data_IF_423701379978
#
_entry.id   IF_423701379978
#
_cell.length_a   1.000
_cell.length_b   1.000
_cell.length_c   1.000
_cell.angle_alpha   90.00
_cell.angle_beta   90.00
_cell.angle_gamma   90.00
#
_symmetry.space_group_name_H-M   'P 1'
#
loop_
_entity.id
_entity.type
_entity.pdbx_description
1 polymer ?
#
# COMPACT_ATOMS: atom_id res chain seq x y z
N UNK A 1 1.99 9.96 104.19
CA UNK A 1 2.61 11.10 105.00
C UNK A 1 3.59 11.20 104.87
N UNK A 2 4.23 12.76 104.07
CA UNK A 2 5.07 13.44 104.21
C UNK A 2 6.78 12.59 104.14
N UNK A 3 7.57 12.76 103.44
CA UNK A 3 9.21 13.52 103.37
C UNK A 3 10.23 12.74 103.22
N UNK A 4 10.87 12.41 102.09
CA UNK A 4 12.59 13.10 102.60
C UNK A 4 13.31 11.74 102.62
N UNK A 5 14.14 11.30 101.96
CA UNK A 5 15.58 11.89 101.46
C UNK A 5 16.34 11.35 100.56
N UNK A 6 17.43 12.30 100.16
CA UNK A 6 18.23 11.84 98.92
C UNK A 6 19.01 10.35 99.75
N UNK A 7 20.36 9.40 99.00
CA UNK A 7 20.67 9.47 97.81
C UNK A 7 21.38 8.32 97.25
N UNK A 8 21.74 8.39 96.15
CA UNK A 8 22.95 8.17 95.30
C UNK A 8 23.42 6.43 95.44
N UNK A 9 23.53 5.94 93.81
CA UNK A 9 24.50 5.14 93.18
C UNK A 9 23.91 4.57 91.72
N UNK A 10 24.42 5.22 90.64
CA UNK A 10 24.94 4.41 89.65
C UNK A 10 24.54 3.72 88.75
N UNK A 11 25.21 3.94 87.41
CA UNK A 11 24.78 3.20 85.74
C UNK A 11 24.11 2.49 85.35
N UNK A 12 23.55 3.22 84.10
CA UNK A 12 24.29 3.02 82.66
C UNK A 12 23.47 3.47 81.26
N UNK A 13 24.25 3.69 80.52
CA UNK A 13 24.02 3.28 79.07
C UNK A 13 23.51 4.45 78.18
N UNK A 14 23.78 5.04 77.79
CA UNK A 14 23.47 5.79 75.86
C UNK A 14 22.20 6.88 76.14
N UNK A 15 23.24 7.49 75.23
CA UNK A 15 22.66 8.54 73.58
C UNK A 15 23.68 9.66 73.28
N UNK A 16 23.79 10.32 72.80
CA UNK A 16 22.64 11.15 71.82
C UNK A 16 23.92 11.35 70.44
N UNK A 17 23.63 11.43 69.42
CA UNK A 17 23.14 12.45 68.50
C UNK A 17 24.51 13.63 67.99
N UNK A 18 24.22 13.94 66.84
CA UNK A 18 23.65 14.83 66.09
C UNK A 18 24.55 14.99 64.87
N UNK A 19 24.26 15.21 63.48
CA UNK A 19 24.69 16.65 62.89
C UNK A 19 26.40 16.82 62.16
N UNK A 20 26.83 17.62 61.49
CA UNK A 20 26.31 17.99 60.68
C UNK A 20 27.38 18.34 59.33
N UNK A 21 27.48 18.15 57.69
CA UNK A 21 27.83 18.18 56.54
C UNK A 21 28.59 19.44 56.70
N UNK A 22 29.64 19.65 56.08
CA UNK A 22 30.51 20.95 55.09
C UNK A 22 31.87 20.16 55.00
N UNK A 23 32.36 20.52 53.92
CA UNK A 23 32.07 21.07 52.51
C UNK A 23 33.90 21.06 51.57
N UNK A 24 33.50 20.34 50.39
CA UNK A 24 34.84 21.09 49.08
C UNK A 24 36.23 20.94 49.64
N UNK A 25 37.07 19.85 48.51
CA UNK A 25 37.48 20.79 47.53
C UNK A 25 38.00 19.37 46.28
N UNK A 26 37.73 19.77 45.10
CA UNK A 26 38.41 19.85 43.49
C UNK A 26 39.22 17.88 43.48
N UNK A 27 39.03 17.85 42.36
CA UNK A 27 39.44 18.13 40.99
C UNK A 27 39.09 17.14 40.31
N UNK A 28 38.01 17.04 39.01
CA UNK A 28 38.01 18.13 37.88
C UNK A 28 39.22 17.05 36.89
N UNK A 29 38.61 16.05 36.29
CA UNK A 29 39.12 15.66 34.20
C UNK A 29 38.72 14.82 34.27
N UNK A 30 37.49 14.19 33.66
CA UNK A 30 37.11 13.62 32.76
C UNK A 30 35.57 13.45 32.61
N UNK A 31 34.86 14.88 31.79
CA UNK A 31 34.01 14.79 31.73
C UNK A 31 33.67 15.71 30.30
N UNK A 32 34.14 15.20 28.62
CA UNK A 32 33.28 15.55 27.33
C UNK A 32 34.17 14.41 26.68
N UNK A 33 32.76 13.87 26.39
CA UNK A 33 32.87 12.55 24.91
C UNK A 33 31.70 11.69 25.33
N UNK A 34 30.96 12.04 25.96
CA UNK A 34 29.68 11.07 25.62
C UNK A 34 28.05 11.55 25.32
N UNK A 35 28.03 12.97 24.80
CA UNK A 35 26.63 13.61 25.07
C UNK A 35 26.26 13.86 23.28
N UNK A 36 26.71 12.63 22.43
CA UNK A 36 26.94 12.52 21.04
C UNK A 36 26.49 11.59 20.49
N UNK A 37 25.83 10.65 21.54
CA UNK A 37 25.60 8.80 21.39
C UNK A 37 23.91 8.49 21.69
N UNK A 38 22.99 9.88 21.62
CA UNK A 38 21.81 9.70 21.76
C UNK A 38 20.90 10.23 20.96
N UNK A 39 20.74 9.78 19.87
CA UNK A 39 19.69 10.22 18.76
C UNK A 39 19.82 9.44 17.55
N UNK A 40 19.82 8.08 17.43
CA UNK A 40 19.48 7.39 16.49
C UNK A 40 18.68 5.61 16.78
N UNK A 41 17.57 6.26 17.64
CA UNK A 41 16.92 4.97 17.47
C UNK A 41 16.49 5.23 15.97
N UNK A 42 16.70 4.07 15.02
CA UNK A 42 16.68 3.56 14.11
C UNK A 42 15.30 3.42 14.24
N UNK A 43 14.47 4.12 12.80
CA UNK A 43 13.26 3.84 11.94
C UNK A 43 13.18 2.43 12.09
N UNK A 44 12.01 1.45 13.26
CA UNK A 44 11.76 -0.18 12.56
C UNK A 44 11.44 -0.17 11.14
N UNK A 45 12.47 -0.35 10.86
CA UNK A 45 12.58 -1.02 9.66
C UNK A 45 12.30 -0.14 8.29
N UNK A 46 11.35 0.83 8.63
CA UNK A 46 10.98 1.73 7.69
C UNK A 46 12.03 2.63 6.66
N UNK A 47 12.13 3.08 5.76
CA UNK A 47 12.77 4.19 4.87
C UNK A 47 13.13 5.32 5.27
N UNK A 48 14.63 5.69 5.33
CA UNK A 48 14.69 7.12 6.20
C UNK A 48 13.84 8.16 6.58
N UNK A 49 13.02 8.43 4.72
CA UNK A 49 12.04 9.27 4.39
C UNK A 49 10.48 8.72 4.87
N UNK A 50 10.51 7.75 5.18
CA UNK A 50 9.05 7.29 5.63
C UNK A 50 8.61 8.25 7.17
N UNK A 51 7.61 9.10 7.46
CA UNK A 51 7.03 10.02 8.18
C UNK A 51 6.02 9.06 9.66
N UNK A 52 6.36 9.05 10.78
CA UNK A 52 5.39 8.49 12.05
C UNK A 52 3.83 9.10 11.59
N UNK A 53 3.39 8.12 11.65
CA UNK A 53 1.74 8.25 11.94
C UNK A 53 1.21 7.35 13.02
N UNK A 54 -0.22 7.26 12.88
CA UNK A 54 -1.16 6.09 13.52
C UNK A 54 -2.65 6.04 13.33
N UNK A 55 -2.73 4.54 12.99
CA UNK A 55 -3.63 4.20 12.65
C UNK A 55 -4.97 4.97 13.23
N UNK A 56 -5.86 5.21 12.56
CA UNK A 56 -7.15 5.86 12.92
C UNK A 56 -8.08 4.27 13.04
N UNK A 57 -8.08 3.84 11.35
CA UNK A 57 -8.93 3.00 11.10
C UNK A 57 -8.17 2.67 9.56
N UNK A 58 -8.67 1.57 9.36
CA UNK A 58 -8.88 1.17 7.76
C UNK A 58 -10.14 1.33 7.36
N UNK A 59 -10.24 1.84 6.34
CA UNK A 59 -11.37 1.75 5.40
C UNK A 59 -11.93 0.96 4.35
N UNK A 60 -10.90 0.69 3.49
CA UNK A 60 -11.17 -0.59 2.55
C UNK A 60 -9.42 -0.77 2.36
N UNK A 61 -9.06 -2.08 1.73
CA UNK A 61 -8.00 -2.86 1.72
C UNK A 61 -6.59 -1.99 1.29
N UNK A 62 -7.46 -1.09 0.45
CA UNK A 62 -6.08 -0.02 -0.35
C UNK A 62 -6.44 1.61 0.47
N UNK A 63 -7.08 2.01 1.31
CA UNK A 63 -7.58 3.17 1.72
C UNK A 63 -7.67 3.24 3.23
N UNK A 64 -6.46 3.82 4.31
CA UNK A 64 -6.37 3.78 5.38
C UNK A 64 -6.46 5.13 5.96
N UNK A 65 -7.29 5.45 6.75
CA UNK A 65 -7.37 6.20 7.87
C UNK A 65 -6.31 6.20 8.91
N UNK A 66 -5.48 7.86 9.26
CA UNK A 66 -4.28 7.91 9.99
C UNK A 66 -3.98 9.13 10.66
N UNK A 67 -3.82 9.00 11.69
CA UNK A 67 -3.62 10.58 12.65
C UNK A 67 -1.87 10.70 12.05
N UNK A 68 -1.88 12.14 11.62
CA UNK A 68 -0.70 12.67 10.48
C UNK A 68 -0.80 13.65 11.30
N UNK A 69 0.20 14.19 11.40
CA UNK A 69 0.37 16.06 11.80
C UNK A 69 -0.46 16.54 12.76
N UNK A 70 -1.11 15.81 13.82
CA UNK A 70 -2.46 16.77 14.51
C UNK A 70 -3.60 16.41 13.86
N UNK A 71 -3.69 15.98 12.37
CA UNK A 71 -4.96 15.88 11.80
C UNK A 71 -5.62 13.98 11.57
N UNK A 72 -6.61 13.78 11.56
CA UNK A 72 -7.21 13.00 10.67
C UNK A 72 -7.34 12.99 9.39
N UNK A 73 -6.18 11.92 8.28
CA UNK A 73 -6.21 11.99 7.18
C UNK A 73 -6.35 10.53 6.66
N UNK A 74 -6.96 10.72 5.61
CA UNK A 74 -7.06 9.55 4.46
C UNK A 74 -6.10 9.45 3.72
N UNK A 75 -5.67 7.50 3.70
CA UNK A 75 -4.09 7.23 2.41
C UNK A 75 -4.78 6.70 1.40
N UNK A 76 -4.53 6.89 0.73
CA UNK A 76 -4.83 6.30 -0.76
C UNK A 76 -3.58 5.61 -1.12
N UNK A 77 -3.36 3.84 -0.63
CA UNK A 77 -2.13 3.55 -1.03
C UNK A 77 -1.54 3.41 -2.46
N UNK A 78 -0.48 3.96 -3.10
CA UNK A 78 0.56 4.18 -4.43
C UNK A 78 0.39 2.62 -4.76
N UNK A 79 0.32 2.59 -5.56
CA UNK A 79 0.51 1.26 -6.78
C UNK A 79 -0.44 0.10 -6.51
N UNK A 80 -1.03 0.17 -5.66
CA UNK A 80 -2.27 -0.86 -5.28
C UNK A 80 -3.63 -0.55 -5.50
N UNK A 81 -4.05 -1.60 -5.97
CA UNK A 81 -5.59 -1.33 -6.27
C UNK A 81 -6.74 -2.82 -5.89
N UNK A 82 -7.46 -2.69 -4.47
CA UNK A 82 -7.87 -3.67 -4.01
C UNK A 82 -9.27 -3.84 -4.80
N UNK A 83 -9.69 -5.13 -4.84
CA UNK A 83 -11.65 -5.17 -4.79
C UNK A 83 -12.25 -4.33 -4.12
N UNK A 84 -13.30 -3.89 -4.72
CA UNK A 84 -13.94 -2.89 -4.17
C UNK A 84 -15.34 -3.51 -2.80
N UNK A 85 -15.26 -2.90 -1.45
CA UNK A 85 -16.20 -3.54 -0.58
C UNK A 85 -17.05 -3.11 -0.36
N UNK A 86 -17.39 -1.12 -0.20
CA UNK A 86 -17.79 -0.45 0.34
C UNK A 86 -19.03 0.53 -0.18
N UNK A 87 -18.47 0.56 -1.85
CA UNK A 87 -19.53 1.44 -2.44
C UNK A 87 -20.78 1.15 -2.54
N UNK A 88 -21.79 1.79 -2.26
CA UNK A 88 -23.09 1.88 -2.17
C UNK A 88 -23.79 1.25 -3.06
N UNK A 89 -23.28 1.44 -4.48
CA UNK A 89 -23.94 1.07 -5.79
C UNK A 89 -23.67 -0.25 -6.49
N UNK A 90 -22.41 -0.79 -5.72
CA UNK A 90 -21.87 -1.80 -6.57
C UNK A 90 -21.97 -2.90 -5.45
N UNK A 91 -21.83 -4.57 -6.08
CA UNK A 91 -21.86 -5.54 -5.17
C UNK A 91 -20.34 -5.52 -4.44
N UNK A 92 -20.27 -6.76 -3.41
CA UNK A 92 -19.15 -6.67 -2.74
C UNK A 92 -18.35 -7.34 -4.29
N UNK A 93 -17.42 -6.87 -4.74
CA UNK A 93 -16.67 -8.12 -5.30
C UNK A 93 -15.42 -8.95 -4.76
N UNK A 94 -15.57 -10.18 -5.04
CA UNK A 94 -14.59 -11.34 -4.79
C UNK A 94 -13.07 -10.43 -3.98
N UNK A 95 -12.52 -11.33 -3.50
CA UNK A 95 -11.57 -10.90 -2.44
C UNK A 95 -11.41 -9.66 -2.03
N UNK A 96 -12.14 -8.76 -2.26
CA UNK A 96 -12.65 -7.30 -1.73
C UNK A 96 -12.58 -7.39 0.29
N UNK A 97 -13.54 -8.85 0.04
CA UNK A 97 -13.34 -8.45 1.89
C UNK A 97 -11.66 -9.49 2.37
N UNK A 98 -11.39 -9.96 1.68
CA UNK A 98 -10.23 -10.63 1.95
C UNK A 98 -8.97 -9.84 2.12
N UNK A 99 -8.91 -8.46 1.08
CA UNK A 99 -8.15 -7.74 1.14
C UNK A 99 -7.86 -6.39 1.96
N UNK A 100 -9.51 -6.07 2.49
CA UNK A 100 -9.77 -5.49 3.69
C UNK A 100 -9.64 -5.97 5.11
N UNK A 101 -10.14 -7.02 5.31
CA UNK A 101 -9.60 -8.24 6.50
C UNK A 101 -8.18 -8.32 6.49
N UNK A 102 -7.33 -8.37 5.76
CA UNK A 102 -5.69 -8.83 5.13
C UNK A 102 -5.05 -7.27 6.22
N UNK A 103 -5.57 -6.24 5.52
CA UNK A 103 -5.27 -4.93 5.88
C UNK A 103 -5.34 -4.72 7.48
N UNK A 104 -7.06 -4.71 7.97
CA UNK A 104 -7.32 -5.17 9.24
C UNK A 104 -6.36 -5.51 10.45
N UNK A 105 -6.00 -6.93 9.65
CA UNK A 105 -5.08 -8.02 10.77
C UNK A 105 -3.78 -7.18 10.70
N UNK A 106 -3.09 -6.44 9.73
CA UNK A 106 -2.20 -5.75 9.48
C UNK A 106 -2.06 -4.64 10.63
N UNK A 107 -2.87 -3.73 10.69
CA UNK A 107 -3.20 -2.37 11.58
C UNK A 107 -3.90 -2.15 12.01
N UNK A 108 -3.51 -2.58 13.77
CA UNK A 108 -4.38 -2.45 14.53
C UNK A 108 -4.65 -0.53 14.69
N UNK A 109 -5.79 -0.41 15.70
CA UNK A 109 -6.49 1.26 15.32
C UNK A 109 -5.47 1.71 17.19
N UNK A 110 -4.91 2.83 16.58
CA UNK A 110 -4.10 3.02 17.45
C UNK A 110 -2.73 2.96 17.49
N UNK A 111 -2.21 1.61 16.55
CA UNK A 111 -0.90 1.05 16.16
C UNK A 111 -0.22 2.54 15.48
N UNK A 112 1.57 2.66 15.86
CA UNK A 112 2.51 3.59 15.19
C UNK A 112 2.80 2.75 13.50
N UNK A 113 2.59 3.92 12.66
CA UNK A 113 3.29 3.12 11.42
C UNK A 113 4.01 4.27 10.77
N UNK A 114 5.07 3.86 9.79
CA UNK A 114 5.09 5.30 9.27
C UNK A 114 4.27 5.23 7.58
N UNK A 115 4.26 6.56 7.22
CA UNK A 115 3.76 6.76 5.93
C UNK A 115 5.15 7.01 5.08
N UNK A 116 5.49 6.58 3.84
CA UNK A 116 6.41 7.08 2.86
C UNK A 116 5.39 7.48 1.35
N UNK A 117 5.58 8.68 1.38
CA UNK A 117 5.13 9.55 0.24
C UNK A 117 6.06 9.03 -1.18
N UNK A 118 5.54 9.51 -2.24
CA UNK A 118 6.30 9.13 -3.32
C UNK A 118 5.23 9.57 -4.53
N UNK A 119 6.29 10.10 -5.63
CA UNK A 119 5.32 11.11 -6.63
C UNK A 119 4.07 12.51 -5.80
N UNK A 120 2.89 12.85 -6.55
CA UNK A 120 2.36 13.89 -6.19
C UNK A 120 2.20 13.66 -4.56
N UNK A 121 1.44 14.40 -3.59
CA UNK A 121 1.29 14.05 -2.43
C UNK A 121 0.22 14.03 -1.83
N UNK A 122 -1.26 14.23 -2.85
CA UNK A 122 -2.26 13.84 -2.74
C UNK A 122 -2.65 13.83 -4.30
N UNK A 123 -3.84 12.86 -4.13
CA UNK A 123 -4.90 12.69 -5.46
C UNK A 123 -5.79 13.45 -5.40
N UNK A 124 -6.69 13.64 -6.61
CA UNK A 124 -7.98 14.58 -6.87
C UNK A 124 -8.87 14.99 -5.55
N UNK A 125 -8.93 14.10 -5.02
CA UNK A 125 -10.43 13.70 -3.98
C UNK A 125 -9.58 14.12 -2.35
N UNK A 126 -7.92 14.94 -2.57
CA UNK A 126 -7.60 15.15 -1.22
C UNK A 126 -6.91 13.91 -0.45
N UNK A 127 -6.76 12.70 -1.13
CA UNK A 127 -6.36 12.26 -0.12
C UNK A 127 -4.95 11.90 0.02
N UNK A 128 -4.19 11.83 0.56
CA UNK A 128 -2.74 11.08 0.71
C UNK A 128 -2.31 10.03 0.18
N UNK A 129 -1.14 10.03 -0.88
CA UNK A 129 -0.67 9.12 -1.49
C UNK A 129 0.49 9.10 -1.12
N UNK A 130 0.63 7.38 -0.69
CA UNK A 130 1.83 6.96 0.00
C UNK A 130 2.12 5.37 0.31
N UNK A 131 3.39 5.00 0.75
CA UNK A 131 2.92 3.57 1.43
C UNK A 131 3.23 3.38 2.57
N UNK A 132 2.50 2.73 3.18
CA UNK A 132 2.32 2.01 5.22
C UNK A 132 3.29 1.30 5.02
N UNK A 133 4.70 1.34 6.33
CA UNK A 133 5.25 0.72 6.49
C UNK A 133 4.86 0.43 8.26
N UNK A 134 4.74 -0.81 8.43
CA UNK A 134 4.80 -1.32 9.96
C UNK A 134 5.91 -2.66 9.94
N UNK A 135 6.72 -2.36 10.90
CA UNK A 135 7.50 -3.03 11.47
C UNK A 135 8.92 -3.34 9.97
N UNK A 136 9.33 -2.54 9.15
CA UNK A 136 10.27 -2.93 7.94
C UNK A 136 8.79 -3.33 6.75
N UNK A 137 8.08 -4.09 7.25
CA UNK A 137 7.22 -4.37 6.26
C UNK A 137 6.17 -3.29 5.28
N UNK A 138 6.04 -3.63 4.12
CA UNK A 138 5.76 -2.93 3.45
C UNK A 138 4.13 -3.22 3.00
N UNK A 139 2.98 -2.82 3.31
CA UNK A 139 1.91 -3.23 3.29
C UNK A 139 1.58 -3.18 1.73
N UNK A 140 1.61 -2.41 1.06
CA UNK A 140 1.51 -2.20 -0.27
C UNK A 140 1.93 -3.70 -1.03
N UNK A 141 3.35 -3.91 -0.95
CA UNK A 141 3.67 -4.83 -1.51
C UNK A 141 3.14 -6.44 -0.98
N UNK A 142 2.69 -6.36 0.39
CA UNK A 142 2.73 -7.50 0.97
C UNK A 142 0.91 -7.84 0.62
N UNK A 143 0.45 -6.86 0.29
CA UNK A 143 -1.23 -6.72 -0.32
C UNK A 143 -1.08 -7.67 -1.79
N UNK A 144 -0.18 -7.17 -2.88
CA UNK A 144 0.28 -7.26 -3.91
C UNK A 144 0.65 -8.90 -4.03
N UNK A 145 1.76 -9.27 -3.03
CA UNK A 145 2.05 -10.40 -3.23
C UNK A 145 1.35 -11.81 -2.75
N UNK A 146 0.07 -11.11 -1.94
CA UNK A 146 -0.72 -12.30 -1.56
C UNK A 146 -2.11 -12.46 -2.85
N UNK A 147 -1.57 -11.56 -3.88
CA UNK A 147 -2.56 -11.57 -4.86
C UNK A 147 -4.33 -10.96 -4.25
N UNK A 148 -4.25 -10.10 -3.33
CA UNK A 148 -5.29 -9.28 -2.92
C UNK A 148 -5.37 -7.75 -3.49
N UNK A 149 -4.32 -7.49 -4.24
CA UNK A 149 -4.45 -6.14 -4.94
C UNK A 149 -3.94 -6.33 -6.32
N UNK A 150 -4.06 -6.01 -7.60
CA UNK A 150 -3.42 -5.36 -8.78
C UNK A 150 -2.49 -4.21 -8.59
N UNK A 151 -1.45 -4.42 -9.52
CA UNK A 151 -0.41 -2.92 -9.47
C UNK A 151 -1.68 -2.07 -10.42
N UNK A 152 -1.27 -0.74 -9.75
CA UNK A 152 -2.75 0.35 -10.53
C UNK A 152 -2.26 1.63 -9.67
N UNK A 153 -3.13 2.44 -10.20
CA UNK A 153 -2.66 3.79 -9.44
C UNK A 153 -1.11 4.41 -9.99
N UNK A 154 -0.87 4.43 -11.22
CA UNK A 154 0.54 5.04 -11.46
C UNK A 154 -0.13 6.87 -12.48
N UNK A 155 0.94 7.56 -11.33
CA UNK A 155 0.64 8.82 -11.90
C UNK A 155 1.53 9.39 -12.22
N UNK A 156 2.18 9.59 -12.18
CA UNK A 156 3.91 10.00 -12.24
C UNK A 156 5.11 9.62 -11.93
N UNK A 157 5.50 8.30 -13.14
CA UNK A 157 6.24 7.47 -12.73
C UNK A 157 7.39 8.39 -12.73
N UNK A 158 8.99 8.30 -12.46
CA UNK A 158 9.43 6.93 -11.93
C UNK A 158 8.67 6.68 -10.33
N UNK A 159 8.46 5.09 -9.39
CA UNK A 159 8.13 5.48 -8.48
C UNK A 159 9.12 4.62 -7.78
N UNK A 160 9.74 4.54 -6.57
CA UNK A 160 10.65 4.29 -6.01
C UNK A 160 10.39 2.55 -5.36
N UNK A 161 9.31 1.63 -5.44
CA UNK A 161 9.20 0.70 -4.89
C UNK A 161 8.35 -0.11 -6.22
N UNK A 162 8.33 0.79 -7.54
CA UNK A 162 7.43 -0.23 -8.88
C UNK A 162 8.02 -1.50 -9.32
N UNK A 163 9.42 -1.54 -9.10
CA UNK A 163 10.24 -3.35 -9.27
C UNK A 163 9.92 -4.27 -8.43
N UNK A 164 9.79 -3.71 -6.69
CA UNK A 164 9.64 -4.22 -5.97
C UNK A 164 7.96 -4.67 -6.11
N UNK A 165 7.24 -4.17 -6.65
CA UNK A 165 5.71 -3.97 -6.16
C UNK A 165 5.16 -4.86 -7.84
N UNK A 166 5.98 -4.68 -8.82
CA UNK A 166 5.42 -5.51 -9.79
C UNK A 166 5.77 -6.87 -9.58
N UNK A 167 7.21 -7.25 -9.01
CA UNK A 167 7.44 -8.63 -9.23
C UNK A 167 6.96 -9.13 -7.39
N UNK A 168 6.31 -8.23 -6.78
CA UNK A 168 5.41 -9.16 -5.82
C UNK A 168 3.85 -9.46 -6.77
N UNK A 169 3.32 -8.86 -7.66
CA UNK A 169 2.51 -8.92 -8.33
C UNK A 169 2.46 -10.16 -9.30
N UNK A 170 3.80 -10.15 -9.98
CA UNK A 170 4.02 -11.19 -10.78
C UNK A 170 4.05 -12.50 -10.04
N UNK A 171 4.60 -12.43 -8.92
CA UNK A 171 4.61 -13.95 -7.77
C UNK A 171 3.51 -14.72 -7.34
N UNK A 172 2.61 -13.71 -7.18
CA UNK A 172 0.94 -13.96 -6.89
C UNK A 172 0.27 -14.30 -8.41
N UNK A 173 0.38 -13.72 -9.39
CA UNK A 173 -0.07 -14.22 -10.52
C UNK A 173 0.59 -15.39 -11.16
N UNK A 174 1.58 -16.10 -11.31
CA UNK A 174 2.37 -17.28 -11.41
C UNK A 174 1.85 -18.03 -10.30
N UNK A 175 0.94 -17.83 -9.56
CA UNK A 175 1.19 -19.14 -7.95
C UNK A 175 -0.66 -18.96 -8.14
N UNK A 176 -1.03 -18.61 -8.95
CA UNK A 176 -2.85 -18.21 -9.29
C UNK A 176 -2.99 -17.87 -7.98
N UNK A 177 -2.96 -17.02 -6.81
CA UNK A 177 -2.99 -16.43 -5.59
C UNK A 177 -4.52 -15.38 -5.36
N UNK A 178 -4.99 -15.55 -4.99
CA UNK A 178 -6.21 -14.54 -4.79
C UNK A 178 -7.04 -14.34 -5.88
N UNK A 179 -6.85 -12.91 -6.47
CA UNK A 179 -7.88 -12.32 -7.58
C UNK A 179 -7.27 -13.03 -8.60
N UNK A 180 -6.00 -13.43 -8.73
CA UNK A 180 -5.20 -14.65 -9.99
C UNK A 180 -5.57 -16.07 -10.14
N UNK A 181 -6.51 -16.18 -8.98
CA UNK A 181 -7.18 -17.50 -9.31
C UNK A 181 -8.45 -17.69 -10.16
N UNK A 182 -8.50 -16.24 -10.31
CA UNK A 182 -10.18 -16.29 -10.97
C UNK A 182 -9.78 -15.51 -12.46
N UNK A 183 -9.51 -16.51 -13.79
CA UNK A 183 -9.22 -16.40 -15.01
C UNK A 183 -10.64 -14.84 -15.43
N UNK A 184 -10.19 -13.86 -15.94
CA UNK A 184 -10.43 -12.81 -16.19
C UNK A 184 -11.07 -12.12 -15.60
N UNK A 185 -10.93 -11.83 -14.40
CA UNK A 185 -11.64 -11.14 -13.10
C UNK A 185 -10.55 -10.27 -12.80
N UNK A 186 -9.00 -10.21 -13.12
CA UNK A 186 -8.67 -8.64 -13.30
C UNK A 186 -8.69 -8.27 -14.33
N UNK A 187 -8.80 -6.62 -14.50
CA UNK A 187 -9.11 -6.30 -15.95
C UNK A 187 -7.80 -5.17 -15.96
N UNK A 188 -7.66 -4.30 -17.34
CA UNK A 188 -6.66 -3.28 -17.64
C UNK A 188 -7.23 -1.83 -16.35
N UNK A 189 -8.78 -2.02 -16.47
CA UNK A 189 -9.63 -1.21 -15.87
C UNK A 189 -10.29 -1.29 -14.05
N UNK A 190 -9.97 -2.68 -13.79
CA UNK A 190 -10.14 -3.01 -12.44
C UNK A 190 -10.51 -4.06 -12.37
N UNK A 191 -11.51 -4.52 -12.04
CA UNK A 191 -12.07 -6.05 -11.56
C UNK A 191 -13.27 -6.42 -12.39
N UNK A 192 -13.73 -7.31 -13.05
CA UNK A 192 -14.99 -7.39 -13.49
C UNK A 192 -16.04 -7.61 -13.11
N UNK A 193 -16.99 -7.19 -13.06
CA UNK A 193 -18.27 -7.05 -12.24
C UNK A 193 -18.90 -8.69 -12.67
N UNK A 194 -19.59 -9.42 -12.29
CA UNK A 194 -19.84 -10.61 -11.76
C UNK A 194 -21.62 -10.52 -12.29
N UNK A 195 -21.95 -9.91 -13.64
CA UNK A 195 -23.02 -9.75 -14.11
C UNK A 195 -22.39 -10.09 -15.45
N UNK A 196 -22.52 -10.87 -16.13
CA UNK A 196 -22.54 -11.60 -17.14
C UNK A 196 -22.69 -12.97 -17.71
N UNK A 197 -23.70 -14.06 -17.64
CA UNK A 197 -24.21 -15.30 -17.84
C UNK A 197 -22.68 -16.17 -18.01
N UNK A 198 -22.65 -16.86 -17.65
CA UNK A 198 -22.21 -18.51 -17.54
C UNK A 198 -23.21 -19.64 -18.44
N UNK A 199 -22.88 -18.75 -19.70
CA UNK A 199 -23.76 -19.67 -21.34
C UNK A 199 -22.95 -20.78 -21.32
N UNK A 200 -22.99 -22.19 -20.80
CA UNK A 200 -23.06 -22.86 -21.51
C UNK A 200 -23.08 -23.53 -22.52
N UNK A 201 -22.16 -24.40 -23.86
CA UNK A 201 -22.60 -24.75 -24.69
C UNK A 201 -21.13 -25.89 -25.10
N UNK A 202 -21.33 -26.91 -24.84
CA UNK A 202 -20.78 -27.92 -25.75
C UNK A 202 -21.01 -27.82 -27.22
N UNK A 203 -20.24 -28.05 -28.29
CA UNK A 203 -19.86 -28.76 -29.37
C UNK A 203 -19.01 -28.94 -29.89
N UNK A 204 -18.17 -30.26 -30.29
CA UNK A 204 -17.49 -31.02 -31.41
C UNK A 204 -16.80 -30.14 -32.11
N UNK A 205 -15.43 -30.70 -32.48
CA UNK A 205 -15.02 -30.55 -33.54
C UNK A 205 -15.32 -30.94 -34.85
N UNK A 206 -15.29 -30.24 -35.72
CA UNK A 206 -14.70 -29.99 -37.21
C UNK A 206 -13.92 -29.11 -38.28
N UNK A 207 -13.36 -29.69 -38.55
CA UNK A 207 -11.84 -29.02 -39.65
C UNK A 207 -12.78 -28.39 -40.89
N UNK A 208 -12.27 -27.17 -40.67
CA UNK A 208 -12.32 -26.48 -42.33
C UNK A 208 -12.32 -25.59 -42.43
N UNK A 209 -11.26 -24.75 -43.45
CA UNK A 209 -10.63 -23.60 -43.77
C UNK A 209 -11.60 -22.32 -44.37
N UNK A 210 -11.27 -21.52 -44.05
CA UNK A 210 -12.55 -20.17 -44.54
C UNK A 210 -11.95 -18.88 -43.66
N UNK A 211 -11.19 -18.16 -43.88
CA UNK A 211 -11.57 -16.59 -43.43
C UNK A 211 -12.82 -16.02 -42.69
N UNK A 212 -13.16 -15.56 -41.76
CA UNK A 212 -13.76 -14.27 -40.77
C UNK A 212 -13.74 -13.98 -39.20
N UNK A 213 -13.62 -13.49 -38.75
CA UNK A 213 -13.42 -13.18 -37.53
C UNK A 213 -13.66 -13.58 -36.46
N UNK A 214 -12.30 -14.00 -35.94
CA UNK A 214 -12.06 -14.33 -34.44
C UNK A 214 -12.31 -13.37 -33.70
N UNK A 215 -13.59 -13.20 -32.91
CA UNK A 215 -13.91 -12.73 -31.78
C UNK A 215 -13.05 -11.40 -31.55
N UNK A 216 -14.05 -10.08 -31.91
CA UNK A 216 -13.83 -8.77 -31.68
C UNK A 216 -14.21 -8.65 -30.37
N UNK A 217 -13.39 -8.25 -29.19
CA UNK A 217 -13.38 -7.88 -28.04
C UNK A 217 -12.37 -6.34 -28.13
N UNK A 218 -13.27 -5.49 -27.66
CA UNK A 218 -12.47 -3.84 -27.61
C UNK A 218 -12.18 -3.65 -26.82
N UNK A 219 -11.87 -4.51 -25.44
CA UNK A 219 -11.47 -4.22 -24.07
C UNK A 219 -10.66 -6.36 -24.04
N UNK A 220 -9.96 -6.43 -25.25
CA UNK A 220 -9.50 -7.82 -25.41
C UNK A 220 -7.93 -7.57 -24.67
N UNK A 221 -6.98 -8.08 -25.02
CA UNK A 221 -5.72 -8.47 -25.32
C UNK A 221 -4.97 -6.81 -26.30
N UNK A 222 -4.14 -6.95 -25.54
CA UNK A 222 -3.31 -5.40 -25.88
C UNK A 222 -3.36 -5.83 -27.49
N UNK A 223 -3.35 -5.01 -28.47
CA UNK A 223 -2.87 -5.45 -29.91
C UNK A 223 -2.15 -3.99 -30.24
N UNK A 224 -1.15 -4.54 -30.56
CA UNK A 224 0.16 -3.88 -31.62
C UNK A 224 -0.70 -4.04 -33.47
N UNK A 225 0.31 -3.30 -33.86
CA UNK A 225 0.17 -2.99 -35.24
C UNK A 225 0.53 -4.06 -36.13
N UNK A 226 1.28 -5.03 -35.19
CA UNK A 226 1.97 -5.96 -36.24
C UNK A 226 1.03 -7.47 -35.55
N UNK A 227 -0.32 -7.40 -35.02
CA UNK A 227 -1.31 -8.12 -35.64
C UNK A 227 -2.33 -8.47 -36.43
N UNK A 228 -2.29 -6.67 -37.05
CA UNK A 228 -3.37 -6.54 -38.36
C UNK A 228 -2.57 -6.68 -39.62
N UNK A 229 -2.85 -7.44 -40.76
CA UNK A 229 -2.48 -7.68 -41.88
C UNK A 229 -2.50 -6.63 -43.30
N UNK A 230 -3.17 -5.47 -42.67
CA UNK A 230 -3.57 -4.16 -43.64
C UNK A 230 -4.27 -2.52 -41.76
N UNK A 231 -3.57 -1.54 -42.42
CA UNK A 231 -3.92 -0.87 -41.86
C UNK A 231 -4.94 -0.30 -42.17
N UNK A 232 -6.15 -0.85 -42.86
CA UNK A 232 -7.56 -0.70 -42.94
C UNK A 232 -8.20 -1.48 -42.11
N UNK A 233 -7.84 -2.71 -41.62
CA UNK A 233 -7.54 -3.74 -40.57
C UNK A 233 -8.02 -3.35 -39.24
N UNK A 234 -6.59 -2.49 -38.90
CA UNK A 234 -6.35 -1.91 -38.20
C UNK A 234 -7.11 -0.80 -37.31
N UNK A 235 -7.54 0.01 -38.32
CA UNK A 235 -8.17 1.01 -38.36
C UNK A 235 -9.45 0.96 -37.72
N UNK A 236 -10.04 0.04 -38.56
CA UNK A 236 -11.32 -0.65 -38.20
C UNK A 236 -11.56 -0.87 -36.56
N UNK A 237 -10.93 -1.59 -36.37
CA UNK A 237 -10.30 -1.84 -34.78
C UNK A 237 -10.61 -0.92 -33.86
N UNK A 238 -9.76 0.27 -34.44
CA UNK A 238 -9.21 1.10 -33.06
C UNK A 238 -10.60 2.26 -33.32
N UNK A 239 -11.44 2.57 -34.20
CA UNK A 239 -13.11 3.18 -34.21
C UNK A 239 -13.31 2.43 -33.46
N UNK A 240 -13.75 1.05 -33.52
CA UNK A 240 -14.56 -0.08 -32.77
C UNK A 240 -14.23 0.11 -31.40
N UNK A 241 -13.09 0.30 -31.44
CA UNK A 241 -12.36 0.50 -29.63
C UNK A 241 -12.30 1.85 -28.67
N UNK A 242 -13.10 2.54 -29.70
CA UNK A 242 -13.46 4.08 -28.82
C UNK A 242 -12.64 5.13 -29.23
N UNK A 243 -11.74 5.17 -30.57
CA UNK A 243 -10.97 5.73 -31.09
C UNK A 243 -11.79 6.60 -32.55
N UNK A 244 -11.34 7.86 -32.33
CA UNK A 244 -10.10 8.72 -31.52
C UNK A 244 -10.21 9.29 -29.96
N UNK A 245 -11.59 8.79 -29.39
CA UNK A 245 -11.89 9.71 -28.14
C UNK A 245 -11.24 8.63 -26.93
N UNK A 246 -10.97 7.32 -27.29
CA UNK A 246 -10.10 6.74 -26.43
C UNK A 246 -8.94 5.51 -27.59
N UNK A 247 -7.40 5.72 -27.20
CA UNK A 247 -6.81 4.66 -27.75
C UNK A 247 -6.22 3.35 -26.53
N UNK A 248 -7.26 2.69 -26.27
CA UNK A 248 -6.85 1.92 -25.64
C UNK A 248 -5.92 0.74 -25.65
N UNK A 249 -5.53 0.27 -26.93
CA UNK A 249 -4.72 -0.17 -27.54
C UNK A 249 -3.38 0.35 -28.31
N UNK A 250 -3.56 1.81 -28.26
CA UNK A 250 -2.13 2.77 -28.10
C UNK A 250 -2.15 2.51 -30.09
N UNK A 251 -2.77 2.05 -30.77
CA UNK A 251 -2.70 2.19 -32.16
C UNK A 251 -2.66 3.20 -32.80
N UNK A 252 -3.01 4.41 -32.47
CA UNK A 252 -2.44 6.03 -33.06
C UNK A 252 -1.64 6.45 -32.80
N UNK A 253 -0.48 5.73 -32.21
CA UNK A 253 1.15 6.17 -32.11
C UNK A 253 0.77 7.42 -31.49
N UNK A 254 2.12 8.60 -31.54
CA UNK A 254 2.56 9.75 -30.90
C UNK A 254 2.11 10.62 -31.63
N UNK A 255 1.22 10.82 -32.81
CA UNK A 255 1.27 11.88 -33.16
C UNK A 255 -0.87 12.32 -33.35
N UNK A 256 -1.61 10.86 -32.75
CA UNK A 256 -2.50 11.02 -32.32
C UNK A 256 -3.86 11.65 -33.22
N UNK A 257 -3.53 11.29 -34.21
CA UNK A 257 -3.99 11.90 -35.55
C UNK A 257 -5.66 11.56 -35.96
N UNK A 258 -5.51 10.50 -35.20
CA UNK A 258 -6.75 9.13 -35.12
C UNK A 258 -6.26 8.12 -36.52
N UNK A 259 -5.14 8.34 -37.25
CA UNK A 259 -5.35 7.04 -38.19
C UNK A 259 -3.69 6.12 -37.63
N UNK A 260 -4.31 4.81 -37.43
CA UNK A 260 -4.01 4.06 -36.81
C UNK A 260 -3.11 3.19 -38.08
N UNK A 261 -1.22 2.83 -37.22
CA UNK A 261 -0.93 1.62 -38.27
C UNK A 261 -0.56 1.87 -39.74
N UNK A 262 -0.41 3.51 -39.91
CA UNK A 262 -0.09 3.76 -41.39
C UNK A 262 1.45 3.29 -42.13
N UNK A 263 1.79 2.14 -41.10
CA UNK A 263 3.16 1.92 -41.76
C UNK A 263 2.41 0.24 -42.35
N UNK A 264 1.60 -0.13 -42.08
CA UNK A 264 0.72 -1.22 -42.69
C UNK A 264 0.49 -1.34 -44.23
N UNK A 265 0.50 -1.93 -45.22
CA UNK A 265 -0.38 -2.00 -46.59
C UNK A 265 -1.87 -2.03 -46.55
#
# INVERSE_FOLDING_TARGET
>A
MDQDTEAEETNEAQSETVNSNEDSESSNEQQNNNQKKETKQSSRGAPDRAEKATINRVVDGDTIEIKYKGSIEDVRLLLVDTPETVHPSKPVQPFGPEASNFAKEKLEQGETVYIEFDGPKRDHYDRLLGYIWDDGKNLNKQLLRKGLARYAYVYDPPYTHQEALQKAEDYARSNQLGIWSMEGYVTSDGYASQSEDSGDTETESTSQSGSSSSGYNPNGPDRDCSDFDTQAAAQEFYKKAGGPEQDPHRLDGSDGDGKVCESLP
#
